data_IF_087927137013
#
_entry.id   IF_087927137013
#
_cell.length_a   1.000
_cell.length_b   1.000
_cell.length_c   1.000
_cell.angle_alpha   90.00
_cell.angle_beta   90.00
_cell.angle_gamma   90.00
#
_symmetry.space_group_name_H-M   'P 1'
#
loop_
_entity.id
_entity.type
_entity.pdbx_description
1 polymer ?
#
# COMPACT_ATOMS: atom_id res chain seq x y z
N UNK A 1 20.85 34.50 -54.93
CA UNK A 1 19.05 35.03 -55.57
C UNK A 1 19.01 35.49 -54.27
N UNK A 2 19.13 37.11 -54.63
CA UNK A 2 17.52 37.91 -54.20
C UNK A 2 17.54 37.81 -52.39
N UNK A 3 17.89 39.36 -51.83
CA UNK A 3 17.27 39.26 -50.31
C UNK A 3 15.94 39.86 -50.93
N UNK A 4 15.11 40.22 -50.02
CA UNK A 4 13.59 40.70 -49.43
C UNK A 4 13.05 40.98 -48.16
N UNK A 5 13.72 41.74 -47.39
CA UNK A 5 13.11 42.93 -45.84
C UNK A 5 12.36 43.88 -46.56
N UNK A 6 11.02 43.40 -46.22
CA UNK A 6 10.26 44.85 -45.96
C UNK A 6 9.07 44.57 -45.00
N UNK A 7 7.69 44.68 -44.10
CA UNK A 7 7.84 45.91 -43.70
C UNK A 7 7.21 45.83 -42.72
N UNK A 8 7.66 47.15 -41.53
CA UNK A 8 7.34 47.61 -40.28
C UNK A 8 5.21 48.36 -40.04
N UNK A 9 4.74 47.81 -39.60
CA UNK A 9 4.02 48.72 -38.52
C UNK A 9 3.19 48.34 -37.99
N UNK A 10 2.87 48.29 -36.74
CA UNK A 10 1.64 49.26 -35.48
C UNK A 10 0.58 47.74 -35.05
N UNK A 11 0.69 48.39 -34.03
CA UNK A 11 -0.51 48.52 -33.06
C UNK A 11 -0.31 48.19 -31.74
N UNK A 12 -1.17 49.00 -31.31
CA UNK A 12 -0.41 48.67 -29.29
C UNK A 12 -1.24 47.62 -28.46
N UNK A 13 -0.87 47.44 -27.40
CA UNK A 13 -1.08 46.52 -26.57
C UNK A 13 -1.33 47.04 -25.12
N UNK A 14 -2.17 47.46 -24.55
CA UNK A 14 -2.36 47.81 -23.29
C UNK A 14 -1.91 46.84 -22.24
N UNK A 15 -1.01 47.63 -21.23
CA UNK A 15 -0.46 46.61 -20.65
C UNK A 15 -1.71 46.85 -18.84
N UNK A 16 -2.51 45.80 -19.35
CA UNK A 16 -3.34 46.12 -17.72
C UNK A 16 -3.35 44.71 -17.36
N UNK A 17 -2.12 45.27 -16.04
CA UNK A 17 -1.65 44.15 -15.17
C UNK A 17 -3.19 43.72 -14.21
N UNK A 18 -3.45 42.48 -14.91
CA UNK A 18 -4.80 41.95 -13.96
C UNK A 18 -3.97 41.02 -13.39
N UNK A 19 -3.41 41.38 -11.55
CA UNK A 19 -3.46 40.20 -10.95
C UNK A 19 -4.13 39.26 -10.80
N UNK A 20 -4.30 37.99 -11.27
CA UNK A 20 -4.39 36.75 -11.25
C UNK A 20 -3.70 36.17 -10.10
N UNK A 21 -4.61 36.86 -8.91
CA UNK A 21 -4.26 35.71 -7.67
C UNK A 21 -4.35 34.51 -8.24
N UNK A 22 -3.14 33.52 -8.61
CA UNK A 22 -2.51 32.12 -8.25
C UNK A 22 -3.00 31.68 -6.50
N UNK A 23 -4.82 31.80 -6.30
CA UNK A 23 -5.02 30.47 -5.10
C UNK A 23 -4.21 29.61 -5.91
N UNK A 24 -3.33 29.14 -5.58
CA UNK A 24 -2.24 27.98 -5.63
C UNK A 24 -3.21 27.32 -4.27
N UNK A 25 -4.84 26.57 -4.65
CA UNK A 25 -5.32 25.76 -3.85
C UNK A 25 -4.17 24.36 -3.39
N UNK A 26 -3.29 24.62 -2.89
CA UNK A 26 -2.14 23.75 -1.87
C UNK A 26 -3.43 21.97 -2.43
N UNK A 27 -3.36 21.33 -3.44
CA UNK A 27 -4.08 20.42 -3.19
C UNK A 27 -2.61 19.56 -2.30
N UNK A 28 -3.05 19.18 -0.88
CA UNK A 28 -2.68 18.74 -0.37
C UNK A 28 -2.14 17.00 -0.65
N UNK A 29 -1.19 17.00 -1.17
CA UNK A 29 -1.07 15.31 -1.96
C UNK A 29 -1.32 14.47 -0.90
N UNK A 30 -2.12 14.02 -0.78
CA UNK A 30 -2.50 12.82 -0.06
C UNK A 30 -1.31 11.55 -0.40
N UNK A 31 -0.61 11.32 0.44
CA UNK A 31 0.30 9.94 0.41
C UNK A 31 -0.38 9.04 0.55
N UNK A 32 -0.19 8.03 -0.17
CA UNK A 32 -0.55 6.72 -0.54
C UNK A 32 0.37 5.45 -0.23
N UNK A 33 -0.05 4.92 0.70
CA UNK A 33 1.01 3.57 1.33
C UNK A 33 0.08 2.21 0.93
N UNK A 34 0.52 1.69 -0.27
CA UNK A 34 -0.05 0.34 -0.43
C UNK A 34 1.11 -0.54 0.29
N UNK A 35 -0.39 -1.85 1.10
CA UNK A 35 0.46 -2.51 1.90
C UNK A 35 -0.22 -3.97 1.53
N UNK A 36 0.80 -5.07 1.11
CA UNK A 36 0.48 -6.16 0.67
C UNK A 36 0.33 -7.18 1.85
N UNK A 37 -0.67 -7.84 2.58
CA UNK A 37 -1.21 -8.31 3.87
C UNK A 37 -1.75 -9.33 3.58
N UNK A 38 -1.48 -10.41 4.38
CA UNK A 38 -2.05 -11.64 4.32
C UNK A 38 -3.48 -11.46 4.79
N UNK A 39 -4.36 -12.33 4.21
CA UNK A 39 -6.14 -12.38 4.81
C UNK A 39 -6.28 -12.91 5.76
N UNK A 40 -5.23 -13.38 6.44
CA UNK A 40 -5.62 -13.67 7.94
C UNK A 40 -5.32 -12.70 8.80
N UNK A 41 -4.99 -11.61 8.49
CA UNK A 41 -4.70 -9.64 9.31
C UNK A 41 -5.76 -9.22 9.36
N UNK A 42 -6.74 -8.99 8.36
CA UNK A 42 -8.12 -8.33 7.78
C UNK A 42 -8.30 -7.52 8.29
N UNK A 43 -8.89 -8.14 9.76
CA UNK A 43 -9.80 -7.65 10.72
C UNK A 43 -8.56 -6.51 11.50
N UNK A 44 -7.46 -6.95 11.97
CA UNK A 44 -6.48 -6.72 12.37
C UNK A 44 -5.97 -5.19 11.84
N UNK A 45 -5.49 -5.56 10.66
CA UNK A 45 -4.56 -4.55 9.84
C UNK A 45 -5.66 -3.85 9.24
N UNK A 46 -7.46 -3.78 9.09
CA UNK A 46 -8.02 -2.58 9.03
C UNK A 46 -8.03 -1.82 9.90
N UNK A 47 -8.07 -2.36 11.34
CA UNK A 47 -8.16 -1.27 12.53
C UNK A 47 -6.84 -0.24 12.86
N UNK A 48 -6.04 -0.99 12.63
CA UNK A 48 -4.14 -0.32 12.78
C UNK A 48 -4.47 0.99 11.71
N UNK A 49 -4.76 0.79 10.18
CA UNK A 49 -4.77 1.56 9.56
C UNK A 49 -5.76 2.61 9.33
N UNK A 50 -6.57 2.57 9.67
CA UNK A 50 -7.42 3.59 10.39
C UNK A 50 -7.45 4.55 11.45
N UNK A 51 -6.84 3.55 12.50
CA UNK A 51 -5.87 4.54 13.53
C UNK A 51 -4.64 5.40 12.92
N UNK A 52 -4.06 5.05 12.25
CA UNK A 52 -2.54 5.27 11.36
C UNK A 52 -2.82 6.72 10.70
N UNK A 53 -4.13 6.34 9.50
CA UNK A 53 -4.69 7.47 9.18
C UNK A 53 -5.48 8.46 9.76
N UNK A 54 -6.44 8.24 10.99
CA UNK A 54 -6.61 9.49 12.11
C UNK A 54 -5.60 10.07 13.23
N UNK A 55 -4.38 9.51 12.98
CA UNK A 55 -3.30 9.98 13.53
C UNK A 55 -1.84 10.65 12.70
N UNK A 56 -2.38 10.30 11.33
CA UNK A 56 -1.51 10.63 10.20
C UNK A 56 -2.16 11.67 9.24
N UNK A 57 -2.44 12.83 9.16
CA UNK A 57 -3.63 13.54 8.36
C UNK A 57 -2.91 14.00 6.87
N UNK A 58 -3.62 13.20 6.10
CA UNK A 58 -2.36 14.07 4.77
C UNK A 58 -2.14 12.21 4.13
N UNK A 59 -2.29 11.09 4.90
CA UNK A 59 -1.92 10.17 4.54
C UNK A 59 -3.05 9.08 4.22
N UNK A 60 -3.36 7.86 3.31
CA UNK A 60 -4.04 6.98 3.10
C UNK A 60 -3.38 5.53 3.05
N UNK A 61 -4.12 4.83 3.63
CA UNK A 61 -3.00 3.17 3.51
C UNK A 61 -4.37 2.19 2.23
N UNK A 62 -3.95 1.86 1.97
CA UNK A 62 -4.43 0.66 1.09
C UNK A 62 -3.92 -0.84 1.06
N UNK A 63 -4.87 -0.66 1.53
CA UNK A 63 -4.44 -2.92 1.56
C UNK A 63 -5.11 -3.40 0.48
N UNK A 64 -4.10 -4.72 0.05
CA UNK A 64 -4.58 -5.50 -0.97
C UNK A 64 -4.25 -6.99 -0.39
N UNK A 65 -5.55 -7.59 0.42
CA UNK A 65 -5.83 -8.89 0.74
C UNK A 65 -5.52 -10.04 0.23
N UNK A 66 -4.92 -10.69 0.47
CA UNK A 66 -4.29 -12.33 -0.32
C UNK A 66 -4.09 -13.30 0.41
N UNK A 67 -3.58 -14.48 0.04
CA UNK A 67 -2.74 -15.30 0.62
C UNK A 67 -1.54 -14.96 0.10
N UNK A 68 -0.62 -15.33 1.33
CA UNK A 68 0.90 -14.88 1.25
C UNK A 68 1.61 -15.20 0.39
N UNK A 69 1.55 -16.46 -0.45
CA UNK A 69 2.45 -16.90 -1.86
C UNK A 69 1.53 -16.48 -2.73
N UNK A 70 0.79 -15.85 -2.93
CA UNK A 70 -0.44 -15.07 -3.97
C UNK A 70 1.01 -13.72 -3.67
N UNK A 71 0.63 -12.64 -2.95
CA UNK A 71 1.20 -11.52 -2.56
C UNK A 71 2.83 -11.75 -2.90
N UNK A 72 3.37 -12.86 -3.17
CA UNK A 72 4.70 -13.32 -3.11
C UNK A 72 5.07 -13.04 -4.26
N UNK A 73 4.08 -14.09 -5.05
CA UNK A 73 4.26 -13.34 -6.64
C UNK A 73 3.76 -12.83 -7.16
N UNK A 74 3.36 -11.60 -6.73
CA UNK A 74 2.83 -10.12 -7.19
C UNK A 74 3.75 -9.80 -7.10
N UNK A 75 4.73 -9.43 -6.17
CA UNK A 75 6.13 -8.97 -5.88
C UNK A 75 7.17 -9.63 -7.04
N UNK A 76 7.10 -10.86 -6.79
CA UNK A 76 7.98 -11.14 -7.58
C UNK A 76 7.71 -10.91 -9.27
N UNK A 77 6.86 -10.90 -9.72
CA UNK A 77 6.53 -10.26 -10.99
C UNK A 77 6.32 -8.50 -11.01
N UNK A 78 6.81 -8.28 -10.22
CA UNK A 78 7.05 -6.63 -10.18
C UNK A 78 6.27 -5.76 -10.02
N UNK A 79 4.86 -6.38 -9.02
CA UNK A 79 4.23 -5.27 -8.63
C UNK A 79 4.50 -4.81 -7.42
N UNK A 80 4.33 -3.79 -6.86
CA UNK A 80 5.38 -2.84 -5.93
C UNK A 80 4.29 -2.61 -4.91
N UNK A 81 4.62 -3.06 -3.68
CA UNK A 81 3.68 -2.48 -2.32
C UNK A 81 5.34 -2.05 -1.53
N UNK A 82 4.83 -0.79 -0.63
CA UNK A 82 5.57 0.06 0.83
C UNK A 82 5.48 -0.90 1.67
N UNK A 83 4.65 -1.88 2.00
CA UNK A 83 4.55 -2.65 3.19
C UNK A 83 4.57 -4.41 2.37
N UNK A 84 5.29 -5.22 2.87
CA UNK A 84 4.32 -6.37 2.93
C UNK A 84 4.48 -7.29 4.44
N UNK A 85 3.62 -8.08 4.55
CA UNK A 85 2.62 -8.68 5.58
C UNK A 85 2.60 -10.08 5.74
N UNK A 86 3.55 -10.69 5.37
CA UNK A 86 3.01 -12.35 5.31
C UNK A 86 2.27 -12.70 6.63
N UNK A 87 1.85 -13.45 6.18
CA UNK A 87 1.16 -14.93 7.83
C UNK A 87 1.99 -15.91 7.64
N UNK A 88 3.25 -16.29 6.93
CA UNK A 88 4.11 -17.50 7.43
C UNK A 88 5.57 -16.48 6.78
N UNK A 89 6.37 -17.84 7.65
CA UNK A 89 7.73 -17.15 7.52
C UNK A 89 8.27 -17.73 6.48
N UNK A 90 7.70 -18.75 5.56
CA UNK A 90 8.00 -19.13 4.09
C UNK A 90 8.23 -17.92 3.10
N UNK A 91 7.49 -17.91 2.98
CA UNK A 91 7.01 -17.09 2.09
C UNK A 91 7.50 -15.60 2.18
N UNK A 92 7.83 -15.26 3.68
CA UNK A 92 8.77 -13.65 3.91
C UNK A 92 10.02 -13.68 3.52
N UNK A 93 10.53 -15.23 3.85
CA UNK A 93 11.87 -15.88 3.57
C UNK A 93 12.23 -15.79 2.08
N UNK A 94 11.30 -16.59 1.32
CA UNK A 94 11.41 -16.38 -0.57
C UNK A 94 11.51 -14.88 -0.76
N UNK A 95 10.86 -14.15 -0.43
CA UNK A 95 11.03 -12.44 -0.93
C UNK A 95 12.23 -11.74 -0.48
N UNK A 96 12.37 -12.15 0.86
CA UNK A 96 13.77 -11.75 1.32
C UNK A 96 14.70 -12.38 0.70
N UNK A 97 15.15 -13.97 0.30
CA UNK A 97 16.55 -14.57 0.10
C UNK A 97 15.85 -13.73 -1.77
N UNK A 98 15.18 -13.36 -2.41
CA UNK A 98 15.07 -13.19 -3.53
C UNK A 98 15.85 -11.11 -4.01
N UNK A 99 16.06 -10.97 -2.99
CA UNK A 99 16.32 -9.49 -2.51
C UNK A 99 15.46 -8.08 -3.33
N UNK A 100 13.95 -9.07 -2.70
CA UNK A 100 12.85 -8.11 -3.52
C UNK A 100 12.24 -7.25 -1.91
N UNK A 101 13.12 -7.10 -0.99
CA UNK A 101 12.50 -6.24 0.23
C UNK A 101 14.08 -5.50 0.49
N UNK A 102 13.88 -4.09 1.01
CA UNK A 102 14.98 -2.92 1.65
C UNK A 102 15.55 -3.30 3.18
N UNK A 103 14.47 -4.42 3.47
CA UNK A 103 14.70 -4.38 5.15
C UNK A 103 15.12 -5.93 5.57
N UNK A 104 15.22 -5.63 6.69
CA UNK A 104 15.08 -7.00 7.69
C UNK A 104 13.53 -7.48 8.10
N UNK A 105 13.46 -8.97 7.96
CA UNK A 105 11.58 -9.49 7.92
C UNK A 105 11.40 -9.09 9.79
N UNK A 106 10.79 -8.74 10.38
CA UNK A 106 10.36 -8.51 11.92
C UNK A 106 9.15 -9.36 12.24
N UNK A 107 9.45 -10.32 12.63
CA UNK A 107 7.85 -10.78 13.31
C UNK A 107 6.85 -10.19 14.42
N UNK A 108 5.76 -10.07 13.88
CA UNK A 108 4.78 -8.95 14.46
C UNK A 108 3.64 -9.66 14.93
N UNK A 109 3.67 -10.99 14.86
CA UNK A 109 2.38 -11.63 15.20
C UNK A 109 2.67 -12.99 15.42
N UNK A 110 1.87 -14.03 16.12
CA UNK A 110 2.14 -15.45 15.86
C UNK A 110 0.51 -15.96 16.60
N UNK A 111 0.51 -17.60 15.60
CA UNK A 111 -0.72 -17.89 16.05
C UNK A 111 -0.52 -19.27 16.89
N UNK A 112 -1.74 -19.97 17.52
CA UNK A 112 -1.78 -21.53 17.99
C UNK A 112 -2.33 -22.12 17.07
N UNK A 113 -2.17 -23.27 16.81
CA UNK A 113 -3.12 -24.35 16.17
C UNK A 113 -4.17 -24.73 17.35
N UNK A 114 -5.27 -25.05 17.20
CA UNK A 114 -6.14 -25.29 17.98
C UNK A 114 -6.96 -26.00 17.98
N UNK A 115 -7.49 -27.23 18.25
CA UNK A 115 -9.06 -27.63 18.17
C UNK A 115 -10.54 -27.21 18.47
N UNK A 116 -11.00 -26.22 17.56
CA UNK A 116 -12.20 -25.93 18.14
C UNK A 116 -13.37 -26.73 18.25
N UNK A 117 -13.81 -26.98 19.28
CA UNK A 117 -15.17 -28.22 19.66
C UNK A 117 -16.29 -27.58 19.37
N UNK A 118 -17.53 -28.04 19.31
CA UNK A 118 -18.92 -27.55 19.74
C UNK A 118 -18.56 -27.29 21.30
N UNK A 119 -19.80 -26.64 22.14
CA UNK A 119 -19.85 -26.24 23.16
C UNK A 119 -20.37 -27.86 23.77
N UNK A 120 -19.48 -28.16 25.11
CA UNK A 120 -19.50 -29.53 25.72
C UNK A 120 -18.92 -30.68 25.07
N UNK A 121 -18.13 -30.39 24.26
CA UNK A 121 -16.94 -31.69 23.32
C UNK A 121 -17.86 -32.81 23.29
N UNK A 122 -19.02 -33.05 22.55
CA UNK A 122 -19.99 -34.41 22.48
C UNK A 122 -18.85 -35.41 22.12
N UNK A 123 -17.99 -35.34 21.06
CA UNK A 123 -17.06 -36.17 20.22
C UNK A 123 -15.99 -36.50 21.03
N UNK A 124 -15.43 -35.82 22.64
CA UNK A 124 -14.67 -35.87 23.40
C UNK A 124 -13.46 -35.84 22.66
N UNK A 125 -12.99 -34.88 22.11
CA UNK A 125 -12.12 -34.95 21.58
C UNK A 125 -10.76 -33.97 22.15
N UNK A 126 -9.89 -35.18 22.77
CA UNK A 126 -8.66 -34.25 23.24
C UNK A 126 -7.26 -33.90 22.53
N UNK A 127 -7.39 -35.07 21.38
CA UNK A 127 -5.70 -34.31 20.62
C UNK A 127 -6.07 -34.81 19.31
N UNK A 128 -5.38 -34.84 18.54
CA UNK A 128 -4.79 -34.65 17.04
C UNK A 128 -5.39 -35.83 16.64
N UNK A 129 -5.18 -37.40 17.27
CA UNK A 129 -6.04 -38.61 16.66
C UNK A 129 -6.93 -39.24 17.15
N UNK A 130 -7.71 -38.28 17.86
CA UNK A 130 -9.40 -38.01 17.82
C UNK A 130 -10.03 -37.69 16.56
N UNK A 131 -9.35 -36.84 15.60
CA UNK A 131 -10.06 -36.55 14.50
C UNK A 131 -10.24 -37.74 13.58
#
# INVERSE_FOLDING_TARGET
>A
MRVGLKQMMAVGILLVVSASGCGSQSHLATTSITVFASSAMIKSLTAIGKQFEAENPGTSVEFIFAGSSELSAELSDGNDADVFVSGDHDNMSAIASAGLIDSTPVPIAANSLVIATAAGNHDNLASFADL
#
